data_IF_860290763092
#
_entry.id   IF_860290763092
#
_cell.length_a   1.000
_cell.length_b   1.000
_cell.length_c   1.000
_cell.angle_alpha   90.00
_cell.angle_beta   90.00
_cell.angle_gamma   90.00
#
_symmetry.space_group_name_H-M   'P 1'
#
loop_
_entity.id
_entity.type
_entity.pdbx_description
1 polymer ?
#
# COMPACT_ATOMS: atom_id res chain seq x y z
N UNK A 1 5.13 -4.39 13.85
CA UNK A 1 4.96 -4.10 12.18
C UNK A 1 4.94 -2.14 11.68
N UNK A 2 5.00 -1.84 11.04
CA UNK A 2 4.87 -0.60 10.33
C UNK A 2 3.25 0.26 10.88
N UNK A 3 2.55 -0.98 10.38
CA UNK A 3 1.35 -0.49 11.21
C UNK A 3 0.66 -0.07 12.46
N UNK A 4 1.64 -1.03 13.69
CA UNK A 4 1.57 -0.83 14.90
C UNK A 4 2.33 0.27 15.65
N UNK A 5 3.54 0.53 14.75
CA UNK A 5 4.14 1.55 15.23
C UNK A 5 3.56 3.04 14.69
N UNK A 6 2.85 3.46 13.58
CA UNK A 6 1.71 4.28 13.18
C UNK A 6 0.84 4.38 13.80
N UNK A 7 -0.02 3.15 14.67
CA UNK A 7 -1.33 3.30 15.74
C UNK A 7 -0.49 4.01 16.64
N UNK A 8 0.82 3.20 17.13
CA UNK A 8 1.69 3.92 18.49
C UNK A 8 1.53 5.28 18.59
N UNK A 9 1.59 6.06 17.38
CA UNK A 9 1.81 7.20 17.35
C UNK A 9 0.66 8.18 17.19
N UNK A 10 -0.31 7.59 17.11
CA UNK A 10 -1.81 8.32 16.86
C UNK A 10 -2.18 8.44 15.37
N UNK A 11 -1.20 7.62 14.30
CA UNK A 11 -1.25 8.14 12.90
C UNK A 11 -2.05 6.86 12.37
N UNK A 12 -2.64 6.97 11.55
CA UNK A 12 -2.98 5.52 10.84
C UNK A 12 -2.86 5.43 9.15
N UNK A 13 -2.57 4.43 9.00
CA UNK A 13 -2.53 3.89 7.70
C UNK A 13 -3.72 3.65 6.73
N UNK A 14 -4.55 3.77 7.23
CA UNK A 14 -6.01 3.92 6.64
C UNK A 14 -6.37 5.11 6.49
N UNK A 15 -7.24 5.38 5.57
CA UNK A 15 -7.99 6.05 5.11
C UNK A 15 -9.79 6.23 5.79
N UNK A 16 -10.00 7.59 6.37
CA UNK A 16 -11.21 7.36 6.88
C UNK A 16 -12.01 6.22 7.06
N UNK A 17 -13.38 5.67 6.99
CA UNK A 17 -13.87 4.61 7.71
C UNK A 17 -13.12 3.15 7.10
N UNK A 18 -12.15 3.07 6.47
CA UNK A 18 -11.27 2.21 6.82
C UNK A 18 -10.10 1.85 8.08
N UNK A 19 -10.08 2.96 8.65
CA UNK A 19 -9.92 3.14 10.37
C UNK A 19 -10.62 1.74 11.36
N UNK A 20 -12.09 1.48 10.64
CA UNK A 20 -12.62 0.38 10.98
C UNK A 20 -12.80 -0.83 10.66
N UNK A 21 -12.83 -0.73 9.12
CA UNK A 21 -13.22 -1.24 8.27
C UNK A 21 -12.04 -2.42 7.80
N UNK A 22 -10.46 -1.92 8.29
CA UNK A 22 -9.55 -3.17 7.90
C UNK A 22 -9.73 -4.59 8.22
N UNK A 23 -8.76 -5.29 7.76
CA UNK A 23 -8.46 -6.44 8.25
C UNK A 23 -7.74 -7.06 9.65
N UNK A 24 -7.38 -5.73 10.25
CA UNK A 24 -6.63 -5.87 11.40
C UNK A 24 -5.05 -6.65 11.45
N UNK A 25 -4.29 -6.18 10.31
CA UNK A 25 -3.27 -7.22 9.76
C UNK A 25 -2.81 -8.44 8.99
N UNK A 26 -4.28 -8.84 8.34
CA UNK A 26 -4.17 -9.83 8.06
C UNK A 26 -3.69 -10.17 6.47
N UNK A 27 -3.41 -8.85 6.16
CA UNK A 27 -2.74 -8.66 4.85
C UNK A 27 -3.65 -9.04 3.51
N UNK A 28 -5.52 -8.93 3.64
CA UNK A 28 -6.17 -9.34 2.39
C UNK A 28 -6.93 -8.09 2.34
N UNK A 29 -7.48 -6.91 3.17
CA UNK A 29 -7.56 -5.75 2.53
C UNK A 29 -7.60 -4.79 2.38
N UNK A 30 -5.90 -5.02 1.81
CA UNK A 30 -5.16 -3.51 1.40
C UNK A 30 -5.37 -2.35 1.69
N UNK A 31 -6.46 -1.94 3.17
CA UNK A 31 -6.29 -0.76 3.07
C UNK A 31 -5.55 0.20 3.41
N UNK A 32 -4.05 -0.43 4.37
CA UNK A 32 -2.73 0.18 4.94
C UNK A 32 -2.13 0.03 3.86
N UNK A 33 -2.25 0.41 2.06
CA UNK A 33 -1.14 0.27 1.18
C UNK A 33 -0.58 1.85 1.63
N UNK A 34 0.91 1.96 1.55
CA UNK A 34 1.72 3.25 1.50
C UNK A 34 2.71 3.36 0.79
N UNK A 35 3.29 4.17 0.34
CA UNK A 35 4.66 4.19 -0.28
C UNK A 35 5.81 4.42 1.10
N UNK A 36 6.76 3.77 0.84
CA UNK A 36 7.68 3.31 1.85
C UNK A 36 9.06 4.31 0.87
N UNK A 37 9.65 5.21 1.75
CA UNK A 37 11.62 5.32 1.24
C UNK A 37 12.35 5.11 2.40
N UNK A 38 13.21 4.39 2.28
CA UNK A 38 13.84 3.96 3.43
C UNK A 38 14.40 2.51 3.15
N UNK A 39 15.68 2.03 4.22
CA UNK A 39 16.10 0.37 3.78
C UNK A 39 14.69 -0.80 4.19
N UNK A 40 14.37 -1.43 3.43
CA UNK A 40 12.88 -2.53 3.62
C UNK A 40 13.24 -4.01 3.19
N UNK A 41 12.74 -4.67 3.77
CA UNK A 41 12.82 -6.23 3.64
C UNK A 41 11.97 -6.46 2.00
N UNK A 42 12.17 -6.91 1.50
CA UNK A 42 11.47 -7.30 -0.08
C UNK A 42 9.90 -8.24 0.87
N UNK A 43 8.67 -7.65 -0.08
CA UNK A 43 7.28 -7.63 -0.05
C UNK A 43 6.98 -9.57 0.68
N UNK A 44 6.28 -9.86 0.95
CA UNK A 44 6.20 -11.28 1.39
C UNK A 44 5.14 -11.56 0.62
N UNK A 45 4.88 -12.78 -0.04
CA UNK A 45 4.18 -13.82 -1.13
C UNK A 45 2.07 -13.34 -0.59
N UNK A 46 1.99 -12.93 0.69
CA UNK A 46 0.68 -12.07 0.34
C UNK A 46 0.53 -10.92 0.30
N UNK A 47 1.38 -10.37 0.22
CA UNK A 47 1.57 -8.95 0.23
C UNK A 47 1.33 -8.35 -1.42
N UNK A 48 2.55 -9.11 -2.02
CA UNK A 48 2.49 -9.18 -3.33
C UNK A 48 1.21 -9.54 -4.14
N UNK A 49 0.50 -11.08 -3.66
CA UNK A 49 -0.66 -10.99 -4.17
C UNK A 49 -2.04 -10.35 -4.13
N UNK A 50 -1.94 -9.52 -2.90
CA UNK A 50 -2.47 -8.57 -2.43
C UNK A 50 -2.79 -7.34 -3.08
N UNK A 51 -1.70 -6.70 -2.96
CA UNK A 51 -0.69 -5.35 -4.05
C UNK A 51 -1.07 -5.48 -5.36
N UNK A 52 -1.23 -6.93 -6.25
CA UNK A 52 -1.19 -7.10 -7.65
C UNK A 52 -3.18 -7.50 -7.67
N UNK A 53 -4.37 -6.85 -6.95
CA UNK A 53 -5.39 -7.44 -6.83
C UNK A 53 -5.98 -6.23 -7.05
N UNK A 54 -6.88 -6.00 -7.78
CA UNK A 54 -7.72 -4.59 -7.26
C UNK A 54 -8.21 -4.18 -6.15
N UNK A 55 -8.12 -2.82 -5.89
CA UNK A 55 -7.95 -1.74 -6.31
C UNK A 55 -6.64 -1.17 -6.91
N UNK A 56 -5.71 -1.92 -6.31
CA UNK A 56 -4.60 -1.55 -6.70
C UNK A 56 -3.70 -2.30 -7.92
N UNK A 57 -2.76 -2.23 -8.46
CA UNK A 57 -1.90 -3.04 -9.39
C UNK A 57 -0.56 -3.13 -8.87
N UNK A 58 -0.52 -4.13 -9.62
CA UNK A 58 0.93 -4.70 -9.45
C UNK A 58 1.76 -3.75 -10.31
N UNK A 59 3.67 -3.71 -9.18
CA UNK A 59 4.07 -2.97 -9.45
C UNK A 59 4.05 -0.98 -8.85
N UNK A 60 2.82 -0.90 -8.19
CA UNK A 60 2.28 0.40 -7.82
C UNK A 60 3.95 0.74 -6.80
N UNK A 61 4.49 -0.17 -6.31
CA UNK A 61 5.43 0.78 -5.76
C UNK A 61 5.17 0.99 -4.26
N UNK A 62 3.92 0.35 -3.97
CA UNK A 62 3.36 0.34 -3.23
C UNK A 62 3.69 -0.89 -1.72
N UNK A 63 3.80 -0.46 0.18
CA UNK A 63 3.97 -1.67 0.73
C UNK A 63 2.61 -1.48 1.68
N UNK A 64 2.15 -2.95 2.29
CA UNK A 64 1.25 -3.36 2.97
C UNK A 64 1.67 -2.89 4.40
N UNK A 65 1.65 -2.03 5.22
CA UNK A 65 2.15 -1.39 6.28
C UNK A 65 1.89 -2.00 7.51
N UNK A 66 1.05 -3.27 7.50
CA UNK A 66 0.65 -4.64 8.74
C UNK A 66 1.24 -5.42 8.47
N UNK A 67 2.25 -6.16 6.80
CA UNK A 67 3.01 -6.80 6.83
C UNK A 67 5.07 -6.52 6.50
N UNK A 68 4.77 -4.93 6.99
CA UNK A 68 6.17 -4.40 6.59
C UNK A 68 6.68 -4.28 7.86
N UNK A 69 8.15 -5.02 8.43
CA UNK A 69 9.16 -4.42 9.40
C UNK A 69 9.69 -3.60 9.53
N UNK A 70 9.34 -2.53 10.61
CA UNK A 70 10.36 -1.30 10.51
C UNK A 70 11.62 -1.68 11.31
N UNK A 71 12.63 -1.52 10.44
CA UNK A 71 14.09 -2.21 11.19
C UNK A 71 15.29 -0.81 11.28
N UNK A 72 14.75 0.38 10.46
CA UNK A 72 15.36 1.52 10.65
C UNK A 72 14.22 2.72 10.24
N UNK A 73 14.98 3.68 10.36
CA UNK A 73 14.32 5.59 10.18
C UNK A 73 13.46 4.76 8.02
N UNK A 74 11.88 5.58 8.45
CA UNK A 74 11.45 5.36 7.24
C UNK A 74 10.34 6.62 7.03
N UNK A 75 10.98 7.08 5.77
CA UNK A 75 9.59 8.25 5.16
C UNK A 75 8.77 7.40 4.63
N UNK A 76 7.41 7.66 5.31
CA UNK A 76 6.09 6.92 4.90
C UNK A 76 4.95 8.03 4.35
N UNK A 77 4.30 7.86 3.29
CA UNK A 77 3.37 8.74 2.81
C UNK A 77 2.09 7.74 2.39
N UNK A 78 1.15 8.22 2.58
CA UNK A 78 -0.18 7.71 2.71
C UNK A 78 -1.38 8.42 1.20
N UNK A 79 -1.39 7.83 0.58
CA UNK A 79 -2.74 7.95 -0.45
C UNK A 79 -3.90 8.17 -0.64
N UNK A 80 -4.46 9.31 -1.43
CA UNK A 80 -5.65 9.46 -0.81
C UNK A 80 -6.42 8.48 -1.79
N UNK A 81 -7.63 8.19 -1.77
CA UNK A 81 -8.74 6.70 -1.95
C UNK A 81 -8.79 5.75 -0.82
N UNK A 82 -9.80 5.01 -0.52
CA UNK A 82 -10.01 4.56 0.41
C UNK A 82 -8.94 2.74 0.58
N UNK A 83 -8.49 2.81 -0.20
CA UNK A 83 -6.99 1.87 -0.12
C UNK A 83 -5.96 2.91 -0.27
N UNK A 84 -5.53 4.04 -0.42
CA UNK A 84 -4.98 4.71 -0.93
C UNK A 84 -4.21 4.39 -2.07
N UNK A 85 -4.82 4.10 -3.04
CA UNK A 85 -4.82 3.90 -4.18
C UNK A 85 -4.16 4.93 -5.26
N UNK A 86 -4.93 5.75 -5.29
CA UNK A 86 -4.51 7.21 -5.97
C UNK A 86 -3.56 7.90 -6.15
N UNK A 87 -2.66 6.85 -6.30
CA UNK A 87 -0.59 7.59 -6.60
C UNK A 87 -1.01 8.41 -7.86
N UNK A 88 -1.34 8.90 -8.39
CA UNK A 88 -0.86 9.94 -9.51
C UNK A 88 0.01 9.34 -11.07
N UNK A 89 0.13 8.12 -10.39
CA UNK A 89 0.95 7.78 -11.79
C UNK A 89 -0.49 6.58 -12.79
N UNK A 90 -1.16 7.20 -13.66
CA UNK A 90 -1.79 6.52 -14.67
C UNK A 90 -1.06 5.75 -15.56
N UNK A 91 -1.52 4.54 -15.15
CA UNK A 91 -0.67 3.29 -16.33
C UNK A 91 -1.48 3.70 -17.56
N UNK A 92 -0.06 3.82 -18.74
CA UNK A 92 -0.31 4.33 -19.90
C UNK A 92 -0.84 2.62 -20.68
N UNK A 93 -2.36 2.71 -20.93
CA UNK A 93 -3.07 1.66 -21.48
C UNK A 93 -2.19 1.77 -23.11
N UNK A 94 -1.52 0.70 -22.77
CA UNK A 94 -1.00 -0.19 -24.16
C UNK A 94 -1.97 0.22 -25.40
N UNK A 95 -2.93 1.47 -25.64
CA UNK A 95 -3.96 1.00 -26.60
C UNK A 95 -3.56 2.05 -27.88
N UNK A 96 -2.59 1.74 -28.48
CA UNK A 96 -1.79 2.88 -29.41
C UNK A 96 -0.90 2.58 -30.58
N UNK A 97 -1.52 0.94 -30.84
CA UNK A 97 -0.67 0.19 -32.11
C UNK A 97 -1.74 -0.78 -32.52
N UNK A 98 -2.29 0.30 -33.19
CA UNK A 98 -3.28 -0.31 -34.26
C UNK A 98 -3.78 0.89 -35.08
N UNK A 99 -2.66 1.70 -36.18
CA UNK A 99 -2.73 2.27 -36.82
C UNK A 99 -1.70 3.12 -37.44
N UNK A 100 -0.86 1.64 -38.03
CA UNK A 100 0.13 2.89 -38.98
C UNK A 100 0.19 1.64 -40.23
#
# INVERSE_FOLDING_TARGET
MLRDVLLQADESPHNGRADTLNCRGLGTCGTCAVSVSGEVEEPGPRERLRLATPPHVSDSGLRLACQLRVEDDLVVEKYPGFWGQHTGRTEVREEDTREL
#
